data_IF_948011245662
#
_entry.id   IF_948011245662
#
_cell.length_a   1.000
_cell.length_b   1.000
_cell.length_c   1.000
_cell.angle_alpha   90.00
_cell.angle_beta   90.00
_cell.angle_gamma   90.00
#
_symmetry.space_group_name_H-M   'P 1'
#
loop_
_entity.id
_entity.type
_entity.pdbx_description
1 polymer ?
#
# COMPACT_ATOMS: atom_id res chain seq x y z
N UNK A 1 -21.67 -12.73 5.03
CA UNK A 1 -20.53 -12.48 4.84
C UNK A 1 -19.45 -11.33 5.27
N UNK A 2 -18.31 -11.77 6.19
CA UNK A 2 -17.54 -10.52 6.31
C UNK A 2 -16.57 -10.23 5.22
N UNK A 3 -16.85 -9.41 4.07
CA UNK A 3 -16.15 -8.80 3.55
C UNK A 3 -14.97 -8.09 3.92
N UNK A 4 -13.94 -8.71 4.28
CA UNK A 4 -12.55 -8.24 4.53
C UNK A 4 -11.90 -7.16 3.99
N UNK A 5 -12.20 -6.11 3.98
CA UNK A 5 -11.29 -4.78 3.10
C UNK A 5 -9.94 -5.26 2.90
N UNK A 6 -9.06 -5.34 1.98
CA UNK A 6 -7.58 -5.77 1.69
C UNK A 6 -6.77 -4.94 2.52
N UNK A 7 -5.90 -5.68 2.72
CA UNK A 7 -5.07 -4.98 3.44
C UNK A 7 -3.53 -4.53 2.59
N UNK A 8 -3.22 -2.89 1.95
CA UNK A 8 -1.75 -2.82 1.15
C UNK A 8 -0.64 -2.36 1.69
N UNK A 9 0.23 -2.96 1.67
CA UNK A 9 1.69 -2.00 2.33
C UNK A 9 2.18 -1.32 0.78
N UNK A 10 2.35 -0.05 1.42
CA UNK A 10 2.87 0.47 0.07
C UNK A 10 4.80 0.86 0.10
N UNK A 11 5.66 0.58 -0.89
CA UNK A 11 6.70 0.23 -0.52
C UNK A 11 7.59 1.23 -1.49
N UNK A 12 8.64 2.21 -1.28
CA UNK A 12 9.68 2.51 -1.96
C UNK A 12 10.22 1.32 -3.11
N UNK A 13 10.59 1.48 -3.99
CA UNK A 13 11.21 0.82 -4.71
C UNK A 13 12.99 0.69 -4.40
N UNK A 14 13.49 1.37 -3.19
CA UNK A 14 14.64 1.36 -2.41
C UNK A 14 14.37 0.10 -1.41
N UNK A 15 13.03 -0.13 -1.40
CA UNK A 15 12.93 -1.01 0.34
C UNK A 15 12.87 -0.63 1.42
N UNK A 16 11.89 1.09 1.42
CA UNK A 16 11.67 1.33 2.49
C UNK A 16 9.93 1.26 2.35
N UNK A 17 9.20 1.01 3.68
CA UNK A 17 7.98 0.88 3.95
C UNK A 17 7.56 2.76 3.97
N UNK A 18 6.51 3.00 3.11
CA UNK A 18 5.82 3.78 2.89
C UNK A 18 4.36 4.20 3.89
N UNK A 19 3.59 3.23 3.79
CA UNK A 19 2.30 3.19 4.82
C UNK A 19 1.81 1.74 4.73
N UNK A 20 0.84 1.25 5.53
CA UNK A 20 -0.09 -0.01 5.15
C UNK A 20 -1.22 0.68 4.99
N UNK A 21 -2.19 0.42 4.40
CA UNK A 21 -3.29 0.88 4.07
C UNK A 21 -4.50 -0.23 4.17
N UNK A 22 -5.71 -0.24 4.53
CA UNK A 22 -7.04 -0.87 4.39
C UNK A 22 -7.47 -0.09 3.30
N UNK A 23 -7.53 -0.97 1.60
CA UNK A 23 -8.14 -0.26 0.96
C UNK A 23 -8.69 -1.29 -0.42
N UNK A 24 -10.11 -1.06 -0.86
CA UNK A 24 -10.18 -1.88 -2.09
C UNK A 24 -9.63 -1.13 -3.39
N UNK A 25 -8.97 -0.29 -2.80
CA UNK A 25 -8.47 0.69 -4.18
C UNK A 25 -7.40 1.36 -3.56
N UNK A 26 -6.08 0.17 -3.74
CA UNK A 26 -5.15 1.05 -3.32
C UNK A 26 -4.19 1.99 -4.13
N UNK A 27 -4.44 1.91 -5.88
CA UNK A 27 -4.23 2.41 -6.98
C UNK A 27 -4.82 4.20 -6.62
N UNK A 28 -6.03 4.70 -5.62
CA UNK A 28 -6.02 6.07 -5.74
C UNK A 28 -5.53 6.85 -4.90
N UNK A 29 -5.14 5.98 -4.03
CA UNK A 29 -4.08 6.35 -2.66
C UNK A 29 -2.86 6.22 -2.90
N UNK A 30 -1.76 6.01 -4.55
CA UNK A 30 -0.55 6.19 -4.73
C UNK A 30 -0.44 7.43 -4.98
N UNK A 31 -0.87 8.42 -5.24
CA UNK A 31 -0.98 9.56 -5.59
C UNK A 31 -0.64 10.64 -4.81
N UNK A 32 -1.99 10.26 -3.66
CA UNK A 32 -1.86 10.75 -2.12
C UNK A 32 -0.40 10.53 -1.79
N UNK A 33 0.20 9.28 -1.77
CA UNK A 33 1.32 8.80 -1.16
C UNK A 33 2.14 9.44 -1.41
N UNK A 34 2.63 9.58 -2.93
CA UNK A 34 3.35 9.90 -3.58
C UNK A 34 3.64 11.81 -3.06
N UNK A 35 2.57 12.24 -3.31
CA UNK A 35 2.85 14.08 -2.72
C UNK A 35 3.16 13.90 -1.05
N UNK A 36 2.81 13.02 -0.24
CA UNK A 36 2.74 13.62 1.40
C UNK A 36 3.96 13.18 1.82
N UNK A 37 4.49 11.90 1.35
CA UNK A 37 5.83 11.55 1.10
C UNK A 37 7.14 11.97 0.30
N UNK A 38 7.05 12.94 -0.45
CA UNK A 38 7.93 13.10 -1.61
C UNK A 38 8.41 11.90 -2.32
N UNK A 39 7.63 10.75 -2.61
CA UNK A 39 8.42 9.95 -3.29
C UNK A 39 7.70 9.81 -5.04
N UNK A 40 8.29 9.63 -6.47
CA UNK A 40 7.46 9.57 -7.34
C UNK A 40 6.62 8.60 -7.25
N UNK A 41 5.45 8.72 -8.03
CA UNK A 41 4.53 7.45 -7.91
C UNK A 41 4.96 6.43 -9.24
N UNK A 42 6.07 5.91 -9.89
CA UNK A 42 6.67 5.16 -10.42
C UNK A 42 7.74 4.73 -9.79
N UNK A 43 7.93 5.08 -8.38
CA UNK A 43 8.69 4.49 -7.01
C UNK A 43 7.92 4.03 -6.23
N UNK A 44 6.70 4.03 -6.45
CA UNK A 44 5.86 3.10 -5.31
C UNK A 44 5.71 1.55 -5.81
N UNK A 45 5.67 0.76 -5.18
CA UNK A 45 5.41 -0.31 -5.27
C UNK A 45 3.98 -0.73 -4.21
N UNK A 46 3.23 -1.25 -4.03
CA UNK A 46 1.88 -1.81 -3.54
C UNK A 46 1.97 -3.59 -3.54
N UNK A 47 2.13 -3.57 -2.30
CA UNK A 47 1.57 -5.32 -1.66
C UNK A 47 0.50 -5.41 -1.23
N UNK A 48 -0.24 -6.58 -1.96
CA UNK A 48 -1.65 -7.01 -0.68
C UNK A 48 -1.10 -7.78 -0.18
N UNK A 49 -1.09 -7.56 1.87
CA UNK A 49 -0.94 -8.18 2.70
C UNK A 49 -2.05 -9.05 3.29
N UNK A 50 -2.05 -10.47 3.29
CA UNK A 50 -3.03 -11.41 3.89
C UNK A 50 -2.48 -10.91 5.69
N UNK A 51 -3.32 -10.46 6.30
CA UNK A 51 -3.12 -10.45 7.74
C UNK A 51 -3.23 -12.00 8.46
N UNK A 52 -3.76 -12.34 8.01
CA UNK A 52 -3.97 -13.98 8.14
C UNK A 52 -2.56 -14.90 7.38
N UNK A 53 -1.82 -14.42 6.98
CA UNK A 53 -0.42 -15.50 6.18
C UNK A 53 0.45 -14.98 7.08
N UNK A 54 0.54 -14.54 7.90
CA UNK A 54 1.59 -14.27 9.36
C UNK A 54 1.46 -15.50 9.94
N UNK A 55 1.88 -16.84 9.43
CA UNK A 55 2.34 -17.50 10.52
C UNK A 55 3.92 -18.52 10.25
#
# INVERSE_FOLDING_TARGET
MNETTPTYEFWTLDGNLIATIETEAPFDHIGELALFHSVPVDEIEWVEVDPAAGE
#
